data_IF_060695747935
#
_entry.id   IF_060695747935
#
_cell.length_a   1.000
_cell.length_b   1.000
_cell.length_c   1.000
_cell.angle_alpha   90.00
_cell.angle_beta   90.00
_cell.angle_gamma   90.00
#
_symmetry.space_group_name_H-M   'P 1'
#
loop_
_entity.id
_entity.type
_entity.pdbx_description
1 polymer ?
#
# COMPACT_ATOMS: atom_id res chain seq x y z
N UNK A 1 2.49 10.49 -5.67
CA UNK A 1 3.39 10.58 -6.95
C UNK A 1 4.88 9.57 -6.66
N UNK A 2 5.04 9.63 -5.80
CA UNK A 2 6.59 8.86 -5.28
C UNK A 2 5.80 7.32 -5.88
N UNK A 3 4.97 6.23 -5.31
CA UNK A 3 4.73 5.07 -5.73
C UNK A 3 4.46 5.04 -6.92
N UNK A 4 3.36 5.69 -7.97
CA UNK A 4 3.34 5.66 -9.09
C UNK A 4 4.57 5.65 -10.20
N UNK A 5 5.63 6.35 -9.36
CA UNK A 5 7.21 5.67 -10.33
C UNK A 5 7.81 4.46 -10.09
N UNK A 6 7.35 3.27 -9.09
CA UNK A 6 7.88 2.43 -9.01
C UNK A 6 7.31 1.28 -10.01
N UNK A 7 8.10 0.21 -10.91
CA UNK A 7 7.28 -0.19 -12.15
C UNK A 7 6.40 -1.34 -11.48
N UNK A 8 5.54 -1.59 -11.87
CA UNK A 8 4.15 -2.04 -11.67
C UNK A 8 2.99 -1.93 -10.52
N UNK A 9 3.01 -0.72 -10.41
CA UNK A 9 1.81 0.30 -9.66
C UNK A 9 1.43 0.70 -10.63
N UNK A 10 0.34 0.31 -10.54
CA UNK A 10 -0.98 1.06 -11.98
C UNK A 10 -1.89 1.94 -10.82
N UNK A 11 -1.71 1.98 -9.73
CA UNK A 11 -2.72 3.41 -8.75
C UNK A 11 -2.32 2.95 -7.15
N UNK A 12 -2.48 4.28 -6.77
CA UNK A 12 -2.04 4.45 -5.17
C UNK A 12 -3.06 5.72 -4.94
N UNK A 13 -3.86 5.41 -3.41
CA UNK A 13 -4.76 6.11 -3.35
C UNK A 13 -4.94 5.89 -2.21
N UNK A 14 -4.71 6.75 -1.18
CA UNK A 14 -5.64 6.96 0.60
C UNK A 14 -6.96 7.50 0.35
N UNK A 15 -7.81 6.63 0.92
CA UNK A 15 -9.29 6.83 1.34
C UNK A 15 -9.35 6.87 3.09
N UNK A 16 -9.81 8.34 3.24
CA UNK A 16 -10.78 8.65 4.77
C UNK A 16 -11.23 7.05 4.84
N UNK A 17 -11.58 6.88 5.80
CA UNK A 17 -12.61 5.65 6.54
C UNK A 17 -13.76 6.36 7.58
N UNK A 18 -14.85 5.81 6.86
CA UNK A 18 -15.77 6.75 7.71
C UNK A 18 -16.56 5.97 8.85
N UNK A 19 -16.09 4.57 8.85
CA UNK A 19 -16.25 4.04 9.74
C UNK A 19 -15.12 2.45 9.64
N UNK A 20 -14.94 2.39 11.07
CA UNK A 20 -13.79 1.31 11.20
C UNK A 20 -12.67 1.54 11.88
N UNK A 21 -11.65 1.45 12.31
CA UNK A 21 -10.91 1.39 13.23
C UNK A 21 -9.75 2.41 13.07
N UNK A 22 -9.00 2.69 11.59
CA UNK A 22 -8.73 3.05 11.30
C UNK A 22 -8.23 4.14 10.78
N UNK A 23 -7.67 5.81 11.15
CA UNK A 23 -8.53 7.13 10.33
C UNK A 23 -7.83 6.79 8.81
N UNK A 24 -7.57 6.53 8.24
CA UNK A 24 -7.15 6.02 6.70
C UNK A 24 -6.82 4.98 6.25
N UNK A 25 -7.05 4.27 4.96
CA UNK A 25 -6.48 3.20 4.59
C UNK A 25 -6.40 3.56 2.90
N UNK A 26 -5.01 3.13 2.94
CA UNK A 26 -3.74 2.93 1.82
C UNK A 26 -4.45 1.67 0.74
N UNK A 27 -4.70 2.24 -0.63
CA UNK A 27 -5.04 0.75 -1.43
C UNK A 27 -4.00 1.12 -2.46
N UNK A 28 -3.27 0.06 -2.57
CA UNK A 28 -2.36 -0.08 -4.11
C UNK A 28 -2.71 -1.04 -5.37
N UNK A 29 -3.12 -0.69 -6.53
CA UNK A 29 -3.45 -1.30 -7.59
C UNK A 29 -1.84 -1.85 -8.29
N UNK A 30 -1.66 -2.85 -8.34
CA UNK A 30 -0.70 -3.69 -8.89
C UNK A 30 -0.52 -4.41 -10.18
N UNK A 31 0.17 -4.32 -11.61
CA UNK A 31 0.31 -5.65 -12.60
C UNK A 31 0.30 -6.83 -11.70
N UNK A 32 1.06 -7.02 -10.93
CA UNK A 32 0.85 -8.33 -10.21
C UNK A 32 0.90 -8.41 -8.59
N UNK A 33 0.99 -9.51 -8.03
CA UNK A 33 1.16 -9.91 -6.69
C UNK A 33 2.70 -9.54 -6.07
N UNK A 34 3.67 -9.76 -7.25
CA UNK A 34 5.04 -9.79 -6.90
C UNK A 34 5.64 -8.25 -6.50
N UNK A 35 4.87 -7.25 -6.98
CA UNK A 35 5.18 -5.71 -7.16
C UNK A 35 5.71 -5.52 -5.67
N UNK A 36 5.37 -6.03 -4.27
CA UNK A 36 5.54 -5.62 -3.25
C UNK A 36 6.93 -6.20 -2.57
N UNK A 37 7.17 -7.17 -3.70
CA UNK A 37 8.25 -7.99 -3.28
C UNK A 37 9.63 -6.84 -3.80
N UNK A 38 9.89 -6.51 -4.73
CA UNK A 38 10.45 -5.61 -5.40
C UNK A 38 11.22 -4.33 -4.64
N UNK A 39 12.70 -4.57 -5.43
CA UNK A 39 13.36 -3.75 -4.84
C UNK A 39 13.41 -2.18 -4.57
N UNK A 40 12.53 -1.98 -6.09
CA UNK A 40 11.84 -0.17 -5.27
C UNK A 40 10.55 0.40 -4.97
N UNK A 41 9.86 -1.32 -4.86
CA UNK A 41 8.65 -1.23 -3.80
C UNK A 41 9.37 -0.71 -2.43
N UNK A 42 10.09 -1.54 -2.09
CA UNK A 42 10.81 -1.88 -0.46
C UNK A 42 11.65 -0.53 -0.32
N UNK A 43 12.62 0.22 -1.43
CA UNK A 43 12.97 1.59 -1.35
C UNK A 43 11.80 2.72 -1.22
N UNK A 44 11.17 2.54 -2.12
CA UNK A 44 10.01 3.46 -1.95
C UNK A 44 9.59 3.42 -0.42
N UNK A 45 8.61 2.69 0.04
CA UNK A 45 8.27 2.44 1.06
C UNK A 45 8.78 2.74 2.52
N UNK A 46 10.38 2.44 2.54
CA UNK A 46 11.69 2.82 3.60
C UNK A 46 11.69 4.34 3.19
N UNK A 47 11.71 4.44 2.63
CA UNK A 47 12.34 6.27 2.53
C UNK A 47 11.37 7.29 1.61
N UNK A 48 9.97 7.09 0.92
CA UNK A 48 9.28 8.10 0.68
C UNK A 48 9.40 9.16 1.69
N UNK A 49 9.45 9.59 3.36
CA UNK A 49 9.06 9.90 4.14
C UNK A 49 10.07 9.95 5.23
N UNK A 50 11.21 11.22 5.74
CA UNK A 50 11.76 11.05 6.96
C UNK A 50 10.81 10.30 8.18
N UNK A 51 9.58 10.35 8.13
CA UNK A 51 8.58 9.51 9.59
C UNK A 51 8.23 8.28 8.74
N UNK A 52 8.61 8.00 7.62
CA UNK A 52 8.58 6.35 7.30
C UNK A 52 8.48 5.36 8.21
N UNK A 53 9.78 5.05 8.93
CA UNK A 53 9.93 4.02 9.84
C UNK A 53 8.78 4.29 11.10
N UNK A 54 8.54 4.74 11.37
CA UNK A 54 7.24 5.37 12.64
C UNK A 54 5.80 4.92 11.89
N UNK A 55 5.83 5.36 10.64
CA UNK A 55 4.73 4.92 9.21
C UNK A 55 3.98 3.65 9.78
N UNK A 56 5.21 3.19 9.21
CA UNK A 56 5.36 1.38 8.73
C UNK A 56 5.21 1.04 10.14
N UNK A 57 4.86 1.01 11.28
CA UNK A 57 4.58 0.71 12.59
C UNK A 57 3.41 0.73 13.14
N UNK A 58 3.26 1.88 12.51
CA UNK A 58 1.61 2.09 12.29
C UNK A 58 0.54 1.45 11.39
N UNK A 59 1.24 1.18 10.22
CA UNK A 59 0.32 0.45 8.59
C UNK A 59 0.14 -0.97 9.12
N UNK A 60 -0.72 -1.38 9.81
CA UNK A 60 -1.55 -2.79 9.41
C UNK A 60 -2.85 -3.23 9.05
N UNK A 61 -2.98 -4.35 9.26
CA UNK A 61 -4.37 -4.43 8.66
C UNK A 61 -4.90 -4.68 9.90
N UNK A 62 -6.56 -4.39 9.33
CA UNK A 62 -7.81 -4.75 10.51
C UNK A 62 -7.10 -5.97 10.53
N UNK A 63 -8.34 -6.27 11.70
CA UNK A 63 -8.64 -8.26 12.52
C UNK A 63 -9.43 -8.44 10.97
N UNK A 64 -8.81 -10.20 10.67
CA UNK A 64 -9.27 -10.67 9.31
C UNK A 64 -9.17 -10.51 7.76
N UNK A 65 -8.61 -9.38 7.53
CA UNK A 65 -8.01 -8.97 6.25
C UNK A 65 -7.21 -9.09 5.46
N UNK A 66 -7.22 -10.08 4.75
CA UNK A 66 -6.57 -10.47 3.42
C UNK A 66 -4.98 -9.99 3.32
N UNK A 67 -5.11 -8.50 3.42
CA UNK A 67 -4.22 -7.56 3.19
C UNK A 67 -4.01 -7.43 1.36
N UNK A 68 -4.03 -8.21 0.52
CA UNK A 68 -4.13 -8.40 -0.92
C UNK A 68 -5.21 -9.45 -1.62
N UNK A 69 -5.50 -8.49 -2.87
CA UNK A 69 -6.68 -8.62 -3.15
C UNK A 69 -6.89 -9.18 -4.60
N UNK A 70 -7.17 -10.41 -5.54
CA UNK A 70 -7.29 -10.42 -6.98
C UNK A 70 -8.65 -10.15 -7.82
N UNK A 71 -8.33 -8.99 -8.73
CA UNK A 71 -9.82 -9.67 -9.47
C UNK A 71 -9.99 -10.28 -10.50
N UNK A 72 -11.09 -10.86 -10.07
CA UNK A 72 -11.76 -12.77 -10.43
C UNK A 72 -11.80 -11.91 -12.10
N UNK A 73 -13.09 -10.99 -12.15
CA UNK A 73 -13.76 -10.27 -13.22
C UNK A 73 -13.10 -8.98 -13.57
N UNK A 74 -13.15 -8.39 -14.76
CA UNK A 74 -12.69 -7.16 -15.43
C UNK A 74 -14.50 -6.64 -14.95
#
# INVERSE_FOLDING_TARGET
PGYRKVPGVIYARRYRVLEGTSGYSTVYEFASTAVPESPEWKEQQQHSSPNSPRMRQAMTHAPGSAGVYVRVNP
#
